data_IF_366883339094
#
_entry.id   IF_366883339094
#
_cell.length_a   1.000
_cell.length_b   1.000
_cell.length_c   1.000
_cell.angle_alpha   90.00
_cell.angle_beta   90.00
_cell.angle_gamma   90.00
#
_symmetry.space_group_name_H-M   'P 1'
#
loop_
_entity.id
_entity.type
_entity.pdbx_description
1 polymer ?
#
# COMPACT_ATOMS: atom_id res chain seq x y z
N UNK A 1 5.37 19.26 -51.09
CA UNK A 1 5.20 18.78 -49.75
C UNK A 1 5.84 20.30 -49.30
N UNK A 2 5.41 21.43 -48.80
CA UNK A 2 6.43 22.43 -48.23
C UNK A 2 6.82 21.96 -46.84
N UNK A 3 7.52 22.51 -46.33
CA UNK A 3 8.04 21.90 -44.99
C UNK A 3 8.14 23.28 -44.47
N UNK A 4 6.77 23.82 -44.00
CA UNK A 4 6.87 24.93 -43.08
C UNK A 4 7.69 24.84 -41.98
N UNK A 5 8.82 25.50 -41.75
CA UNK A 5 9.04 26.20 -40.29
C UNK A 5 8.48 25.77 -39.10
N UNK A 6 7.46 26.95 -39.33
CA UNK A 6 6.48 27.18 -38.38
C UNK A 6 5.77 25.81 -37.77
N UNK A 7 5.58 24.79 -38.71
CA UNK A 7 4.80 23.73 -38.65
C UNK A 7 6.05 22.24 -37.99
N UNK A 8 7.34 22.68 -37.71
CA UNK A 8 8.42 21.39 -37.40
C UNK A 8 8.45 22.21 -36.18
N UNK A 9 8.21 23.20 -36.01
CA UNK A 9 8.81 24.17 -34.66
C UNK A 9 7.68 24.03 -33.62
N UNK A 10 5.91 23.58 -34.45
CA UNK A 10 4.75 23.33 -33.67
C UNK A 10 4.96 21.80 -33.36
N UNK A 11 5.38 20.79 -34.32
CA UNK A 11 5.58 19.90 -33.60
C UNK A 11 6.91 18.97 -33.07
N UNK A 12 7.09 19.88 -33.22
CA UNK A 12 8.59 19.59 -31.91
C UNK A 12 8.65 20.55 -31.37
N UNK A 13 8.27 20.99 -30.28
CA UNK A 13 8.62 22.14 -29.63
C UNK A 13 9.35 22.01 -28.89
N UNK A 14 10.85 22.99 -29.48
CA UNK A 14 11.38 23.31 -28.85
C UNK A 14 10.93 24.08 -27.55
N UNK A 15 10.84 23.08 -26.69
CA UNK A 15 10.29 23.97 -25.54
C UNK A 15 11.23 24.66 -25.39
N UNK A 16 11.49 25.81 -25.90
CA UNK A 16 11.53 27.32 -25.24
C UNK A 16 11.04 27.19 -24.04
N UNK A 17 11.74 27.20 -22.53
CA UNK A 17 11.86 27.05 -21.47
C UNK A 17 11.32 27.89 -20.93
N UNK A 18 9.61 27.05 -20.46
CA UNK A 18 9.60 28.14 -18.85
C UNK A 18 9.98 27.45 -17.75
N UNK A 19 11.09 26.01 -18.38
CA UNK A 19 11.89 26.00 -17.28
C UNK A 19 13.10 26.83 -16.73
N UNK A 20 13.10 26.70 -15.91
CA UNK A 20 14.55 27.12 -15.25
C UNK A 20 15.42 26.21 -15.16
N UNK A 21 16.48 26.04 -15.66
CA UNK A 21 17.23 25.33 -15.59
C UNK A 21 18.03 25.24 -14.08
N UNK A 22 17.86 24.21 -13.68
CA UNK A 22 18.49 24.46 -12.18
C UNK A 22 19.94 23.97 -11.52
N UNK A 23 20.50 22.92 -12.83
CA UNK A 23 21.87 22.17 -12.55
C UNK A 23 22.69 22.58 -14.19
N UNK A 24 23.81 22.81 -13.77
CA UNK A 24 25.01 22.75 -15.08
C UNK A 24 24.50 21.57 -16.20
N UNK A 25 24.56 20.28 -15.70
CA UNK A 25 24.33 19.22 -16.32
C UNK A 25 23.28 19.34 -17.30
N UNK A 26 21.82 20.14 -17.11
CA UNK A 26 21.00 20.23 -17.76
C UNK A 26 21.30 21.04 -19.01
N UNK A 27 21.89 22.25 -18.50
CA UNK A 27 22.20 23.49 -19.58
C UNK A 27 23.51 22.59 -20.27
N UNK A 28 24.22 22.12 -20.14
CA UNK A 28 25.14 21.01 -21.01
C UNK A 28 24.32 20.19 -21.79
N UNK A 29 23.29 19.34 -21.57
CA UNK A 29 22.33 18.73 -21.84
C UNK A 29 21.21 19.11 -23.35
N UNK A 30 21.05 20.46 -22.82
CA UNK A 30 20.46 21.27 -23.79
C UNK A 30 21.51 21.87 -24.59
N UNK A 31 22.38 22.35 -24.25
CA UNK A 31 23.91 22.67 -25.56
C UNK A 31 24.26 21.76 -26.02
N UNK A 32 24.20 20.41 -26.03
CA UNK A 32 24.63 19.45 -26.94
C UNK A 32 23.67 18.86 -27.65
N UNK A 33 22.48 19.15 -27.25
CA UNK A 33 21.07 18.99 -28.33
C UNK A 33 21.06 20.26 -29.52
N UNK A 34 21.35 21.23 -28.85
CA UNK A 34 21.57 22.84 -29.68
C UNK A 34 22.87 22.63 -30.50
N UNK A 35 23.91 22.20 -30.35
CA UNK A 35 25.51 21.69 -31.04
C UNK A 35 25.02 20.40 -31.82
N UNK A 36 24.00 19.62 -31.75
CA UNK A 36 23.72 18.88 -32.49
C UNK A 36 23.21 19.82 -33.83
N UNK A 37 23.23 20.52 -34.53
CA UNK A 37 22.74 21.70 -35.46
C UNK A 37 22.40 20.94 -36.91
N UNK A 38 23.18 19.83 -37.11
CA UNK A 38 23.66 18.84 -38.50
C UNK A 38 21.95 18.70 -38.89
N UNK A 39 20.66 18.33 -38.04
CA UNK A 39 19.61 18.26 -38.31
C UNK A 39 18.97 19.41 -38.99
N UNK A 40 19.09 20.44 -38.27
CA UNK A 40 18.23 21.88 -38.70
C UNK A 40 18.63 22.17 -39.96
N UNK A 41 20.35 22.08 -40.29
CA UNK A 41 21.16 22.28 -41.34
C UNK A 41 20.97 21.18 -42.55
N UNK A 42 20.49 20.07 -42.02
CA UNK A 42 20.45 19.32 -42.97
C UNK A 42 18.97 19.69 -43.88
N UNK A 43 17.77 19.54 -43.22
CA UNK A 43 16.50 20.27 -43.67
C UNK A 43 16.48 21.46 -44.88
N UNK A 44 17.88 22.48 -44.42
CA UNK A 44 18.08 23.46 -45.84
C UNK A 44 17.65 22.92 -47.06
N UNK A 45 18.52 21.47 -47.06
CA UNK A 45 18.66 20.46 -48.90
C UNK A 45 16.89 20.50 -49.17
N UNK A 46 15.97 20.46 -48.22
CA UNK A 46 14.56 20.21 -48.31
C UNK A 46 13.69 20.84 -48.37
N UNK A 47 14.03 22.22 -48.57
CA UNK A 47 13.35 23.43 -48.65
C UNK A 47 13.54 24.22 -50.15
N UNK A 48 12.54 24.79 -50.74
CA UNK A 48 11.82 25.15 -51.87
C UNK A 48 12.76 25.91 -52.07
N UNK A 49 13.26 26.67 -53.54
CA UNK A 49 14.21 27.33 -54.19
C UNK A 49 14.29 28.96 -53.73
N UNK A 50 12.89 29.54 -53.80
CA UNK A 50 12.29 30.18 -53.35
C UNK A 50 12.46 31.13 -51.55
N UNK A 51 12.09 29.90 -51.16
CA UNK A 51 12.35 30.35 -49.48
C UNK A 51 13.67 29.82 -48.65
N UNK A 52 14.46 29.28 -49.54
CA UNK A 52 16.11 29.15 -49.09
C UNK A 52 16.53 30.40 -48.36
N UNK A 53 16.37 31.66 -48.56
CA UNK A 53 16.73 32.54 -48.31
C UNK A 53 16.21 33.71 -46.61
N UNK A 54 14.42 33.08 -46.93
CA UNK A 54 13.86 33.35 -45.60
C UNK A 54 14.17 32.77 -44.48
N UNK A 55 14.34 31.39 -45.23
CA UNK A 55 15.16 30.02 -43.90
C UNK A 55 16.10 30.37 -43.44
N UNK A 56 16.97 31.12 -44.16
CA UNK A 56 18.62 30.80 -43.74
C UNK A 56 18.60 32.24 -42.49
N UNK A 57 17.37 33.16 -43.06
CA UNK A 57 17.56 34.24 -42.17
C UNK A 57 17.04 33.72 -40.79
N UNK A 58 15.81 32.94 -41.02
CA UNK A 58 15.22 32.47 -39.78
C UNK A 58 16.13 31.78 -38.67
N UNK A 59 17.42 31.05 -39.47
CA UNK A 59 18.18 30.28 -38.69
C UNK A 59 19.01 30.66 -38.15
N UNK A 60 19.69 31.79 -38.79
CA UNK A 60 20.81 32.71 -38.51
C UNK A 60 20.22 33.58 -37.18
N UNK A 61 19.14 34.19 -37.14
CA UNK A 61 18.02 34.80 -36.41
C UNK A 61 18.10 34.07 -34.66
N UNK A 62 17.56 32.51 -34.78
CA UNK A 62 17.34 31.70 -33.83
C UNK A 62 18.85 31.13 -33.78
N UNK A 63 20.43 31.42 -34.39
CA UNK A 63 21.46 31.23 -33.86
C UNK A 63 21.40 32.43 -32.82
N UNK A 64 21.45 33.53 -33.10
CA UNK A 64 21.83 34.57 -32.21
C UNK A 64 21.60 34.91 -31.03
N UNK A 65 20.21 34.40 -30.96
CA UNK A 65 19.13 34.51 -29.74
C UNK A 65 19.63 33.65 -29.13
N UNK A 66 19.93 32.05 -29.51
CA UNK A 66 20.68 30.94 -28.63
C UNK A 66 21.83 31.04 -28.36
N UNK A 67 22.56 31.58 -28.95
CA UNK A 67 23.79 31.79 -28.79
C UNK A 67 23.91 33.08 -27.12
N UNK A 68 23.00 34.58 -27.40
CA UNK A 68 22.45 35.13 -26.25
C UNK A 68 21.95 34.96 -24.91
N UNK A 69 21.08 34.00 -25.12
CA UNK A 69 20.42 33.48 -24.20
C UNK A 69 21.41 32.42 -23.06
N UNK A 70 22.49 31.61 -24.17
CA UNK A 70 23.07 30.44 -23.25
C UNK A 70 24.49 31.91 -22.49
N UNK A 71 24.85 32.69 -23.16
CA UNK A 71 25.77 33.87 -22.56
C UNK A 71 25.14 34.18 -21.38
N UNK A 72 23.91 34.36 -20.80
CA UNK A 72 22.53 35.14 -19.99
C UNK A 72 23.12 33.97 -19.31
N UNK A 73 22.55 32.72 -19.99
CA UNK A 73 22.44 31.47 -18.48
C UNK A 73 23.49 31.47 -17.43
N UNK A 74 24.83 31.72 -18.79
CA UNK A 74 26.13 31.33 -18.05
C UNK A 74 26.70 32.36 -17.30
N UNK A 75 26.30 33.70 -17.63
CA UNK A 75 26.45 34.71 -16.56
C UNK A 75 25.71 34.30 -15.01
N UNK A 76 24.40 34.14 -15.31
CA UNK A 76 23.62 33.78 -13.99
C UNK A 76 24.52 32.30 -13.23
N UNK A 77 25.33 31.39 -13.90
CA UNK A 77 25.49 29.83 -13.51
C UNK A 77 27.03 30.23 -12.43
N UNK A 78 27.82 31.54 -13.53
CA UNK A 78 29.14 31.46 -13.13
C UNK A 78 29.08 32.59 -11.85
N UNK A 79 28.40 33.38 -11.41
CA UNK A 79 27.87 33.55 -10.13
C UNK A 79 27.70 32.41 -9.24
N UNK A 80 28.54 31.22 -9.46
CA UNK A 80 28.23 30.05 -8.17
C UNK A 80 27.83 30.71 -6.96
N UNK A 81 27.32 29.76 -6.19
CA UNK A 81 26.39 30.27 -5.32
C UNK A 81 27.22 31.06 -4.30
N UNK A 82 27.37 32.15 -4.42
CA UNK A 82 27.76 33.31 -3.15
C UNK A 82 27.27 32.57 -2.18
N UNK A 83 28.41 32.05 -1.96
CA UNK A 83 28.43 31.55 0.07
C UNK A 83 27.81 33.01 0.57
N UNK A 84 26.69 33.27 0.32
CA UNK A 84 25.70 33.71 1.15
C UNK A 84 26.00 33.16 2.73
N UNK A 85 27.19 34.40 3.31
CA UNK A 85 27.64 33.71 4.22
C UNK A 85 26.74 33.42 5.60
N UNK A 86 25.61 33.14 5.27
CA UNK A 86 24.09 32.39 5.85
C UNK A 86 25.03 30.97 6.59
N UNK A 87 25.84 30.97 7.49
CA UNK A 87 26.31 29.89 8.26
C UNK A 87 24.63 29.99 8.81
N UNK A 88 23.98 28.93 8.48
CA UNK A 88 22.94 27.74 9.15
C UNK A 88 23.10 28.02 10.39
N UNK A 89 22.54 28.81 11.12
CA UNK A 89 22.86 28.99 12.24
C UNK A 89 22.24 27.39 12.99
N UNK A 90 23.09 26.01 13.43
CA UNK A 90 22.66 25.40 13.62
C UNK A 90 22.39 25.35 15.56
N UNK A 91 22.57 26.10 16.11
CA UNK A 91 21.67 26.40 17.23
C UNK A 91 20.15 27.21 17.51
N UNK A 92 19.67 27.51 16.25
CA UNK A 92 18.36 27.96 15.73
C UNK A 92 17.48 26.54 15.85
N UNK A 93 16.62 26.11 16.65
CA UNK A 93 15.62 25.07 16.47
C UNK A 93 15.32 25.30 15.01
N UNK A 94 15.10 23.98 14.19
CA UNK A 94 14.49 23.96 12.81
C UNK A 94 13.28 24.32 12.92
N UNK A 95 12.23 24.75 12.30
CA UNK A 95 10.90 24.74 11.97
C UNK A 95 10.63 23.75 12.59
N UNK A 96 9.61 23.49 13.58
CA UNK A 96 9.31 21.64 13.89
C UNK A 96 7.97 20.96 12.19
N UNK A 97 8.59 20.12 11.84
CA UNK A 97 8.20 19.37 11.29
C UNK A 97 6.70 19.13 11.64
N UNK A 98 5.42 19.00 11.11
CA UNK A 98 4.76 18.31 11.72
C UNK A 98 5.10 17.18 11.60
N UNK A 99 5.05 16.34 12.84
CA UNK A 99 5.01 14.90 12.73
C UNK A 99 3.65 14.35 12.77
N UNK A 100 3.70 13.47 11.85
CA UNK A 100 2.60 12.83 11.27
C UNK A 100 2.59 11.96 12.20
N UNK A 101 1.17 11.07 12.63
CA UNK A 101 0.84 10.19 13.87
C UNK A 101 0.03 8.93 12.70
N UNK A 102 0.88 7.66 12.88
CA UNK A 102 0.24 6.45 12.45
C UNK A 102 -1.00 6.36 12.90
N UNK A 103 -2.24 5.83 12.08
CA UNK A 103 -3.62 5.23 12.64
C UNK A 103 -3.44 4.00 13.08
N UNK A 104 -4.52 4.33 14.57
CA UNK A 104 -4.36 3.26 15.55
C UNK A 104 -4.48 1.91 14.59
N UNK A 105 -5.40 1.45 13.88
CA UNK A 105 -4.95 0.21 13.69
C UNK A 105 -4.21 -0.37 12.58
N UNK A 106 -3.31 0.42 12.33
CA UNK A 106 -1.90 0.30 11.84
C UNK A 106 -0.81 -0.13 12.93
N UNK A 107 -1.25 0.82 14.29
CA UNK A 107 -0.06 0.54 15.28
C UNK A 107 -0.89 -0.65 16.14
N UNK A 108 -2.11 -1.48 16.01
CA UNK A 108 -2.42 -2.34 16.36
C UNK A 108 -1.73 -4.19 15.61
N UNK A 109 -2.13 -3.28 14.06
CA UNK A 109 -1.61 -4.52 13.61
C UNK A 109 0.16 -4.80 13.23
N UNK A 110 0.77 -3.75 13.40
CA UNK A 110 2.19 -4.14 13.76
C UNK A 110 2.48 -4.66 14.83
N UNK A 111 2.04 -4.40 16.21
CA UNK A 111 2.11 -4.88 16.97
C UNK A 111 1.37 -6.56 17.33
N UNK A 112 0.61 -6.96 16.64
CA UNK A 112 0.54 -8.29 16.17
C UNK A 112 1.08 -8.89 15.43
N UNK A 113 1.54 -8.55 14.52
CA UNK A 113 2.43 -8.93 13.11
C UNK A 113 3.86 -9.21 14.45
N UNK A 114 4.64 -8.14 14.65
CA UNK A 114 5.64 -8.04 15.68
C UNK A 114 5.43 -9.10 17.09
N UNK A 115 4.24 -9.55 17.75
CA UNK A 115 4.43 -10.70 18.75
C UNK A 115 4.35 -12.12 17.92
N UNK A 116 3.88 -12.51 16.65
CA UNK A 116 4.29 -13.98 15.88
C UNK A 116 5.01 -13.81 15.37
N UNK A 117 5.56 -12.94 14.83
CA UNK A 117 6.67 -12.86 14.24
C UNK A 117 8.06 -13.72 15.23
N UNK A 118 7.89 -13.29 16.51
CA UNK A 118 8.75 -13.67 17.28
C UNK A 118 8.13 -15.39 17.84
N UNK A 119 7.31 -15.65 17.30
CA UNK A 119 7.03 -17.37 17.60
C UNK A 119 7.06 -17.83 16.17
N UNK A 120 8.00 -17.30 15.31
CA UNK A 120 8.10 -17.51 13.79
C UNK A 120 7.25 -17.52 13.02
N UNK A 121 5.75 -16.51 12.89
CA UNK A 121 5.24 -16.92 11.64
C UNK A 121 5.60 -16.10 11.16
N UNK A 122 5.47 -16.26 9.47
CA UNK A 122 5.29 -14.97 8.66
C UNK A 122 3.76 -14.71 8.50
N UNK A 123 4.50 -13.31 7.75
CA UNK A 123 3.30 -12.88 7.36
C UNK A 123 2.45 -13.60 5.39
N UNK A 124 1.35 -13.45 5.48
CA UNK A 124 0.72 -13.81 4.16
C UNK A 124 -0.13 -13.03 3.51
N UNK A 125 -0.40 -12.84 3.00
CA UNK A 125 -1.22 -11.40 2.55
C UNK A 125 -1.57 -12.38 0.68
N UNK A 126 -3.11 -11.81 0.15
CA UNK A 126 -3.79 -12.39 -0.84
C UNK A 126 -4.69 -11.42 -0.73
N UNK A 127 -5.60 -11.25 -2.12
CA UNK A 127 -6.13 -10.74 -2.74
C UNK A 127 -7.68 -10.12 -2.02
N UNK A 128 -8.43 -8.93 -1.79
CA UNK A 128 -9.27 -8.37 -1.43
C UNK A 128 -10.30 -8.80 -2.08
N UNK A 129 -10.41 -8.85 -3.17
CA UNK A 129 -11.56 -9.85 -4.58
C UNK A 129 -10.96 -11.07 -4.43
N UNK A 130 -12.40 -12.39 -3.91
CA UNK A 130 -12.05 -13.53 -4.32
C UNK A 130 -13.06 -13.96 -4.71
N UNK A 131 -12.96 -15.37 -5.10
CA UNK A 131 -13.93 -16.27 -5.97
C UNK A 131 -14.63 -17.01 -4.67
N UNK A 132 -15.56 -17.71 -5.08
CA UNK A 132 -15.97 -18.39 -4.40
C UNK A 132 -15.64 -19.99 -3.65
N UNK A 133 -14.62 -20.40 -4.20
CA UNK A 133 -14.13 -21.48 -3.65
C UNK A 133 -12.76 -21.02 -2.24
N UNK A 134 -12.30 -20.07 -2.71
CA UNK A 134 -11.35 -20.03 -1.54
C UNK A 134 -11.92 -19.21 -0.26
N UNK A 135 -13.20 -18.64 -0.76
CA UNK A 135 -14.07 -17.81 0.37
C UNK A 135 -14.98 -18.28 1.22
N UNK A 136 -15.02 -19.50 0.49
CA UNK A 136 -16.30 -20.73 1.22
C UNK A 136 -16.36 -21.91 0.92
N UNK A 137 -16.29 -22.41 -0.35
CA UNK A 137 -16.49 -24.28 -0.20
C UNK A 137 -15.32 -24.67 0.14
N UNK A 138 -13.85 -24.37 -0.27
CA UNK A 138 -12.31 -24.68 0.64
C UNK A 138 -12.95 -24.90 2.20
N UNK A 139 -13.29 -23.96 2.58
CA UNK A 139 -13.73 -23.55 3.77
C UNK A 139 -14.80 -24.28 4.71
N UNK A 140 -15.23 -25.85 3.94
CA UNK A 140 -16.55 -26.10 4.32
C UNK A 140 -17.89 -25.25 4.62
N UNK A 141 -17.74 -24.01 3.93
CA UNK A 141 -19.27 -23.55 4.04
C UNK A 141 -19.99 -24.27 2.71
N UNK A 142 -21.18 -24.75 2.79
CA UNK A 142 -22.02 -25.01 1.98
C UNK A 142 -22.61 -23.97 1.53
N UNK A 143 -23.46 -24.65 -0.18
CA UNK A 143 -24.08 -23.62 -0.70
C UNK A 143 -25.33 -22.69 -0.38
N UNK A 144 -25.59 -23.47 0.63
CA UNK A 144 -27.14 -23.15 1.09
C UNK A 144 -26.61 -22.21 2.89
N UNK A 145 -25.29 -22.17 2.87
CA UNK A 145 -25.04 -21.89 4.19
C UNK A 145 -25.43 -19.89 4.13
N UNK A 146 -26.30 -19.60 5.45
CA UNK A 146 -26.18 -18.12 5.70
C UNK A 146 -25.22 -17.21 4.94
N UNK A 147 -23.94 -17.03 5.23
CA UNK A 147 -23.29 -16.12 4.82
C UNK A 147 -22.68 -15.95 3.72
N UNK A 148 -23.39 -17.02 2.88
CA UNK A 148 -23.18 -16.84 1.08
C UNK A 148 -24.58 -15.67 1.08
N UNK A 149 -25.26 -15.64 1.81
CA UNK A 149 -26.58 -14.64 1.17
C UNK A 149 -25.82 -13.45 1.00
N UNK A 150 -26.46 -12.67 -0.16
CA UNK A 150 -26.11 -11.55 -0.68
C UNK A 150 -26.38 -10.17 0.64
N UNK A 151 -27.56 -10.24 1.18
CA UNK A 151 -27.45 -9.71 2.62
C UNK A 151 -26.32 -9.30 3.50
N UNK A 152 -25.39 -10.76 3.80
CA UNK A 152 -23.75 -10.70 4.30
C UNK A 152 -23.16 -10.34 3.61
N UNK A 153 -22.58 -10.88 2.44
CA UNK A 153 -21.91 -10.38 1.78
C UNK A 153 -21.67 -9.61 0.25
N UNK A 154 -20.50 -8.98 -0.04
CA UNK A 154 -20.59 -8.00 -1.21
C UNK A 154 -20.37 -8.92 -2.44
N UNK A 155 -21.11 -8.97 -3.28
CA UNK A 155 -20.41 -9.36 -4.50
C UNK A 155 -20.33 -8.41 -5.54
N UNK A 156 -19.72 -8.61 -6.73
CA UNK A 156 -19.05 -8.02 -7.46
C UNK A 156 -19.45 -8.00 -9.07
N UNK A 157 -19.38 -9.78 -9.42
CA UNK A 157 -20.15 -10.27 -10.12
C UNK A 157 -20.57 -11.91 -9.97
N UNK A 158 -21.63 -12.08 -10.86
CA UNK A 158 -22.41 -13.50 -10.62
C UNK A 158 -22.05 -14.24 -11.64
N UNK A 159 -21.44 -15.37 -11.89
CA UNK A 159 -21.29 -16.27 -12.73
C UNK A 159 -19.98 -15.73 -13.80
N UNK A 160 -18.84 -16.26 -13.63
CA UNK A 160 -18.38 -16.49 -12.10
C UNK A 160 -19.03 -15.81 -11.14
N UNK A 161 -19.00 -16.10 -9.68
CA UNK A 161 -18.69 -15.39 -8.48
C UNK A 161 -17.19 -14.92 -7.95
N UNK A 162 -17.60 -13.44 -8.35
CA UNK A 162 -16.43 -13.02 -7.41
C UNK A 162 -16.69 -11.56 -6.21
N UNK A 163 -16.53 -11.60 -4.86
CA UNK A 163 -16.52 -10.97 -3.80
C UNK A 163 -15.30 -10.50 -3.64
N UNK A 164 -16.26 -9.53 -2.60
CA UNK A 164 -15.10 -9.38 -1.15
C UNK A 164 -14.96 -10.03 -0.29
N UNK A 165 -13.80 -10.35 0.09
CA UNK A 165 -13.55 -11.76 0.91
C UNK A 165 -14.30 -11.10 2.63
N UNK A 166 -15.04 -11.84 3.09
CA UNK A 166 -15.61 -11.73 4.23
C UNK A 166 -14.81 -11.89 5.69
N UNK A 167 -13.63 -12.79 5.12
CA UNK A 167 -12.60 -12.93 6.36
C UNK A 167 -11.36 -13.17 5.76
N UNK A 168 -9.97 -13.32 6.42
CA UNK A 168 -8.49 -13.68 5.74
C UNK A 168 -8.22 -15.53 5.62
N UNK A 169 -8.88 -16.26 5.85
CA UNK A 169 -9.30 -17.72 5.75
C UNK A 169 -9.03 -18.06 4.61
N UNK A 170 -9.27 -17.37 3.53
CA UNK A 170 -9.25 -17.40 1.86
C UNK A 170 -7.44 -17.15 1.68
N UNK A 171 -6.79 -16.56 2.72
CA UNK A 171 -5.57 -16.63 2.26
C UNK A 171 -4.68 -17.83 2.87
N UNK A 172 -5.26 -18.17 4.10
CA UNK A 172 -4.96 -19.47 4.65
C UNK A 172 -5.10 -20.62 3.75
N UNK A 173 -6.28 -20.78 2.65
CA UNK A 173 -6.68 -21.74 1.94
C UNK A 173 -5.53 -22.07 0.56
N UNK A 174 -5.36 -20.48 -0.09
CA UNK A 174 -4.37 -20.19 -0.72
C UNK A 174 -2.73 -20.86 -0.08
N UNK A 175 -2.40 -20.93 0.54
CA UNK A 175 -0.86 -21.04 1.10
C UNK A 175 -1.11 -22.34 1.36
N UNK A 176 -2.41 -23.18 1.79
CA UNK A 176 -2.49 -24.79 1.75
C UNK A 176 -2.42 -25.57 0.27
N UNK A 177 -2.95 -25.14 -0.38
CA UNK A 177 -2.77 -25.39 -1.67
C UNK A 177 -1.42 -25.34 -2.51
N UNK A 178 -0.46 -24.01 -2.02
CA UNK A 178 0.97 -24.70 -2.16
C UNK A 178 1.71 -25.66 -1.61
N UNK A 179 0.84 -26.22 -0.79
CA UNK A 179 1.32 -27.95 0.00
C UNK A 179 2.94 -27.26 0.62
N UNK A 180 3.28 -26.45 0.80
CA UNK A 180 4.80 -26.15 1.44
C UNK A 180 4.35 -26.31 3.22
N UNK A 181 5.08 -27.62 3.15
CA UNK A 181 5.24 -28.16 4.88
C UNK A 181 6.29 -27.49 5.73
N UNK A 182 6.56 -27.51 6.78
CA UNK A 182 5.05 -26.67 7.91
C UNK A 182 4.38 -25.58 7.20
N UNK A 183 3.49 -24.92 7.62
CA UNK A 183 2.59 -23.81 7.49
C UNK A 183 3.02 -23.17 9.06
N UNK A 184 3.43 -21.85 9.10
CA UNK A 184 3.13 -20.91 10.26
C UNK A 184 3.37 -19.72 9.36
N UNK A 185 1.44 -19.08 9.75
CA UNK A 185 1.49 -17.66 9.16
C UNK A 185 0.70 -17.39 10.23
N UNK A 186 0.64 -15.95 9.80
CA UNK A 186 -0.57 -14.99 10.00
C UNK A 186 -0.86 -13.78 8.47
N UNK A 187 -2.24 -14.04 8.54
CA UNK A 187 -2.97 -13.14 7.08
C UNK A 187 -3.55 -11.80 7.93
N UNK A 188 -2.85 -11.35 8.10
CA UNK A 188 -3.43 -9.84 8.57
C UNK A 188 -4.43 -8.96 7.08
N UNK A 189 -5.24 -8.77 7.33
CA UNK A 189 -6.01 -8.29 6.01
C UNK A 189 -7.43 -7.16 6.39
N UNK A 190 -8.01 -6.63 5.42
CA UNK A 190 -9.09 -6.09 5.08
C UNK A 190 -10.11 -6.73 5.45
N UNK A 191 -11.27 -6.87 5.75
CA UNK A 191 -12.51 -7.97 5.14
C UNK A 191 -13.94 -6.89 5.26
N UNK A 192 -14.83 -8.03 4.78
CA UNK A 192 -15.77 -6.91 4.04
C UNK A 192 -17.30 -7.83 4.17
N UNK A 193 -18.22 -6.82 4.90
CA UNK A 193 -19.47 -8.10 5.65
C UNK A 193 -20.36 -6.48 5.22
N UNK A 194 -21.79 -7.63 4.49
CA UNK A 194 -22.73 -6.75 4.42
C UNK A 194 -23.94 -5.65 5.52
N UNK A 195 -23.08 -5.17 6.70
CA UNK A 195 -23.72 -5.38 7.79
C UNK A 195 -23.94 -3.66 7.91
N UNK A 196 -24.97 -3.51 8.48
CA UNK A 196 -25.93 -2.02 8.73
C UNK A 196 -24.65 -1.56 9.59
N UNK A 197 -24.55 -0.29 9.03
CA UNK A 197 -23.30 0.70 10.26
C UNK A 197 -24.00 1.10 11.29
N UNK A 198 -23.31 0.89 12.10
CA UNK A 198 -23.47 1.05 13.67
C UNK A 198 -22.19 1.60 14.60
N UNK A 199 -22.29 1.99 15.45
CA UNK A 199 -21.61 2.28 16.56
C UNK A 199 -20.63 0.91 16.66
N UNK A 200 -20.95 -0.58 16.70
CA UNK A 200 -20.15 -1.42 16.80
C UNK A 200 -20.14 -2.56 15.55
N UNK A 201 -20.55 -1.96 14.13
CA UNK A 201 -20.33 -2.77 13.32
C UNK A 201 -20.00 -1.98 11.99
N UNK A 202 -19.06 -2.23 11.21
CA UNK A 202 -19.10 -1.54 9.59
C UNK A 202 -19.02 -2.50 8.75
N UNK A 203 -18.95 -1.72 7.65
CA UNK A 203 -19.36 -2.72 6.20
C UNK A 203 -17.61 -3.45 6.13
N UNK A 204 -16.99 -2.90 6.62
CA UNK A 204 -15.26 -3.18 6.45
C UNK A 204 -14.44 -3.47 7.59
N UNK A 205 -13.86 -4.29 8.10
CA UNK A 205 -13.25 -4.13 9.44
C UNK A 205 -11.91 -4.72 9.27
N UNK A 206 -10.31 -5.09 9.98
CA UNK A 206 -9.64 -5.28 10.17
C UNK A 206 -9.68 -6.79 10.67
N UNK A 207 -9.42 -7.96 10.41
CA UNK A 207 -8.61 -9.11 10.66
C UNK A 207 -7.50 -9.62 10.44
N UNK A 208 -6.70 -10.55 11.53
CA UNK A 208 -5.53 -11.05 11.36
C UNK A 208 -5.96 -12.26 11.64
N UNK A 209 -5.77 -13.50 10.94
CA UNK A 209 -5.78 -15.00 11.22
C UNK A 209 -4.49 -15.40 11.63
N UNK A 210 -4.20 -16.60 12.24
CA UNK A 210 -3.18 -17.29 12.03
C UNK A 210 -3.41 -18.77 11.81
N UNK A 211 -2.64 -19.17 11.06
CA UNK A 211 -2.62 -20.82 10.86
C UNK A 211 -1.05 -21.59 10.94
N UNK A 212 -1.08 -22.61 11.63
CA UNK A 212 -0.50 -23.56 12.03
C UNK A 212 -0.33 -24.99 11.34
N UNK A 213 0.32 -25.40 10.57
CA UNK A 213 0.11 -26.52 10.12
C UNK A 213 1.85 -27.52 10.50
N UNK A 214 1.60 -28.28 11.41
CA UNK A 214 3.04 -29.29 11.47
C UNK A 214 2.76 -30.52 12.00
N UNK A 215 4.12 -31.58 12.00
CA UNK A 215 3.38 -32.64 13.04
C UNK A 215 3.72 -32.56 14.47
N UNK A 216 2.65 -33.46 14.86
CA UNK A 216 2.83 -33.67 16.57
C UNK A 216 1.85 -32.21 17.18
N UNK A 217 1.33 -31.11 16.12
CA UNK A 217 0.40 -30.11 16.59
C UNK A 217 -0.93 -30.33 17.73
N UNK A 218 -1.04 -29.81 18.64
CA UNK A 218 -2.27 -29.97 19.60
C UNK A 218 -2.88 -28.52 20.03
N UNK A 219 -4.28 -29.28 20.42
CA UNK A 219 -4.89 -27.97 21.30
C UNK A 219 -4.45 -27.14 22.40
N UNK A 220 -3.22 -28.15 22.70
CA UNK A 220 -2.62 -27.71 23.86
C UNK A 220 -1.71 -26.42 23.52
N UNK A 221 -0.72 -27.08 21.95
CA UNK A 221 0.13 -25.68 21.35
C UNK A 221 -0.67 -24.36 21.01
N UNK A 222 -1.88 -24.88 20.58
CA UNK A 222 -2.89 -23.90 20.12
C UNK A 222 -3.25 -22.53 21.19
N UNK A 223 -3.32 -23.20 22.63
CA UNK A 223 -3.50 -22.71 23.50
C UNK A 223 -2.09 -21.72 24.24
N UNK A 224 -1.36 -22.21 23.88
CA UNK A 224 -0.16 -21.69 24.75
C UNK A 224 0.62 -20.57 23.71
N UNK A 225 -0.07 -20.91 22.22
CA UNK A 225 0.35 -19.99 21.63
C UNK A 225 -0.69 -18.50 21.68
N UNK A 226 -1.82 -18.81 21.99
CA UNK A 226 -2.96 -17.53 22.20
C UNK A 226 -2.70 -16.91 23.58
N UNK A 227 -1.93 -18.24 24.51
CA UNK A 227 -1.69 -17.35 25.65
C UNK A 227 -0.78 -16.10 25.61
N UNK A 228 0.25 -16.78 25.32
CA UNK A 228 1.50 -15.84 24.91
C UNK A 228 0.74 -14.70 24.31
N UNK A 229 -0.06 -14.55 23.04
CA UNK A 229 -0.37 -13.35 22.75
C UNK A 229 -1.16 -12.62 23.51
N UNK A 230 -2.13 -12.87 24.34
CA UNK A 230 -2.53 -12.60 25.05
C UNK A 230 -1.92 -11.59 26.20
N UNK A 231 -1.13 -12.03 26.79
CA UNK A 231 0.09 -11.50 27.78
C UNK A 231 1.28 -10.30 27.31
N UNK A 232 1.61 -10.63 26.16
CA UNK A 232 2.12 -9.55 25.33
C UNK A 232 1.04 -8.49 24.90
N UNK A 233 0.06 -8.73 24.16
CA UNK A 233 -0.74 -7.55 24.03
C UNK A 233 -1.45 -7.25 25.21
N UNK A 234 -1.74 -7.24 26.07
CA UNK A 234 -2.66 -6.57 26.89
C UNK A 234 -2.31 -6.94 28.19
N UNK A 235 -1.13 -7.78 28.41
CA UNK A 235 -0.46 -7.81 30.18
C UNK A 235 -0.64 -8.99 30.55
N UNK A 236 0.81 -8.99 31.62
CA UNK A 236 0.65 -10.45 32.30
C UNK A 236 -0.68 -10.88 33.50
N UNK A 237 -1.96 -9.86 33.39
CA UNK A 237 -2.70 -9.53 34.98
C UNK A 237 -4.12 -10.04 34.17
N UNK A 238 -4.39 -10.19 32.85
CA UNK A 238 -5.54 -10.08 31.97
C UNK A 238 -5.73 -12.15 32.29
N UNK A 239 -7.18 -12.10 32.59
CA UNK A 239 -7.36 -13.26 32.49
C UNK A 239 -8.41 -13.76 31.32
N UNK A 240 -7.90 -15.28 30.76
CA UNK A 240 -8.26 -15.54 29.76
C UNK A 240 -9.32 -17.30 30.35
N UNK A 241 -10.01 -17.12 29.34
CA UNK A 241 -11.34 -18.20 28.88
C UNK A 241 -11.73 -18.53 28.09
N UNK A 242 -11.64 -20.20 27.68
CA UNK A 242 -11.43 -20.63 26.59
C UNK A 242 -13.61 -20.90 26.51
N UNK A 243 -14.26 -20.67 25.77
CA UNK A 243 -15.88 -21.23 25.87
C UNK A 243 -15.58 -22.86 24.63
N UNK A 244 -16.53 -23.60 24.50
CA UNK A 244 -16.18 -24.18 23.15
C UNK A 244 -17.34 -23.98 22.44
N UNK A 245 -16.94 -23.72 20.99
CA UNK A 245 -17.88 -23.04 19.98
C UNK A 245 -17.88 -24.55 18.41
N UNK A 246 -18.14 -23.64 17.74
CA UNK A 246 -18.52 -24.48 16.43
C UNK A 246 -18.16 -23.04 15.43
N UNK A 247 -17.18 -23.81 14.26
CA UNK A 247 -16.73 -23.23 13.07
C UNK A 247 -17.18 -24.58 12.52
N UNK A 248 -17.41 -24.29 10.76
CA UNK A 248 -17.75 -24.99 9.90
C UNK A 248 -15.87 -25.98 9.61
N UNK A 249 -14.94 -25.17 9.37
CA UNK A 249 -13.73 -25.49 9.41
C UNK A 249 -12.80 -25.80 9.92
N UNK A 250 -13.35 -25.78 11.42
CA UNK A 250 -12.53 -26.76 12.80
C UNK A 250 -13.00 -27.31 13.77
N UNK A 251 -12.26 -28.24 14.09
CA UNK A 251 -12.82 -29.32 15.44
C UNK A 251 -11.08 -29.83 16.31
N UNK A 252 -11.53 -29.97 17.74
CA UNK A 252 -12.68 -29.12 18.19
C UNK A 252 -12.23 -27.53 17.74
N UNK A 253 -13.09 -26.81 18.01
CA UNK A 253 -13.30 -25.39 18.60
C UNK A 253 -13.55 -24.36 19.60
N UNK A 254 -13.01 -23.62 20.32
CA UNK A 254 -13.24 -22.54 20.73
C UNK A 254 -13.15 -21.29 20.70
N UNK A 255 -14.06 -20.69 21.04
CA UNK A 255 -14.12 -19.10 21.51
C UNK A 255 -13.25 -18.60 22.59
N UNK A 256 -12.30 -17.55 22.38
CA UNK A 256 -11.66 -17.21 23.33
C UNK A 256 -11.78 -15.63 23.97
N UNK A 257 -12.31 -15.85 25.47
CA UNK A 257 -12.50 -14.31 26.17
C UNK A 257 -11.28 -13.76 26.83
N UNK A 258 -11.19 -12.34 27.17
CA UNK A 258 -10.45 -11.66 28.24
C UNK A 258 -11.47 -11.13 29.12
N UNK A 259 -10.93 -10.94 30.31
CA UNK A 259 -10.93 -9.90 31.25
C UNK A 259 -11.07 -8.89 30.46
N UNK A 260 -12.24 -8.27 30.89
CA UNK A 260 -12.70 -6.69 30.21
C UNK A 260 -11.61 -5.57 30.70
N UNK A 261 -10.64 -4.88 30.06
CA UNK A 261 -9.52 -4.13 30.06
C UNK A 261 -9.49 -2.57 31.06
N UNK A 262 -11.41 -2.58 30.74
CA UNK A 262 -12.05 -1.56 31.13
C UNK A 262 -12.40 -1.75 32.68
N UNK A 263 -13.17 -1.85 32.71
CA UNK A 263 -13.79 -2.46 34.29
C UNK A 263 -12.99 -3.84 34.79
N UNK A 264 -11.60 -4.12 34.89
CA UNK A 264 -11.10 -5.76 35.60
C UNK A 264 -11.77 -6.47 35.67
N UNK A 265 -13.26 -7.01 34.86
CA UNK A 265 -14.02 -8.03 35.32
C UNK A 265 -14.97 -7.66 36.16
N UNK A 266 -15.72 -6.41 36.42
CA UNK A 266 -16.45 -5.84 37.33
C UNK A 266 -17.81 -6.16 36.66
N UNK A 267 -18.15 -5.54 35.05
CA UNK A 267 -18.86 -5.48 34.25
C UNK A 267 -18.86 -3.71 33.88
N UNK A 268 -19.10 -3.83 32.85
CA UNK A 268 -19.37 -2.22 31.94
C UNK A 268 -20.13 -2.56 30.71
N UNK A 269 -20.43 -1.28 30.36
CA UNK A 269 -21.28 -0.82 28.58
C UNK A 269 -20.50 -1.94 28.00
N UNK A 270 -18.96 -1.78 28.00
CA UNK A 270 -18.32 -2.28 26.91
C UNK A 270 -17.88 -3.77 26.67
N UNK A 271 -18.26 -4.67 27.79
CA UNK A 271 -18.16 -5.78 27.98
C UNK A 271 -19.78 -6.53 28.45
N UNK A 272 -20.96 -5.21 28.11
CA UNK A 272 -22.14 -5.56 28.02
C UNK A 272 -22.55 -6.34 29.60
N UNK A 273 -21.46 -5.93 30.56
CA UNK A 273 -22.08 -6.40 31.91
C UNK A 273 -21.50 -7.85 32.66
N UNK A 274 -20.77 -8.44 31.57
CA UNK A 274 -20.45 -9.29 31.38
C UNK A 274 -19.06 -9.70 32.31
N UNK A 275 -18.04 -9.05 32.49
CA UNK A 275 -16.91 -8.77 32.56
C UNK A 275 -15.76 -9.33 31.62
N UNK A 276 -16.53 -10.12 30.56
CA UNK A 276 -15.20 -10.46 29.75
C UNK A 276 -15.77 -9.98 28.36
N UNK A 277 -14.61 -10.19 27.13
CA UNK A 277 -14.76 -10.05 26.16
C UNK A 277 -14.11 -10.82 25.16
N UNK A 278 -14.74 -11.16 24.16
CA UNK A 278 -14.74 -12.00 23.01
C UNK A 278 -13.52 -10.96 22.20
N UNK A 279 -12.02 -11.94 22.10
CA UNK A 279 -11.35 -11.55 21.11
C UNK A 279 -11.25 -12.58 20.03
N UNK A 280 -11.11 -13.84 19.42
CA UNK A 280 -10.86 -14.37 18.78
C UNK A 280 -12.03 -15.86 18.92
N UNK A 281 -12.09 -16.48 17.94
CA UNK A 281 -12.95 -17.70 17.29
C UNK A 281 -11.07 -18.92 17.50
N UNK A 282 -10.83 -19.77 17.48
CA UNK A 282 -10.13 -20.51 17.22
C UNK A 282 -10.68 -21.88 17.29
N UNK A 283 -9.54 -23.43 16.16
CA UNK A 283 -9.77 -24.41 16.44
C UNK A 283 -8.60 -25.38 15.78
N UNK A 284 -9.13 -26.76 15.56
CA UNK A 284 -7.88 -27.26 14.95
C UNK A 284 -8.29 -27.32 13.52
N UNK A 285 -7.98 -26.93 13.02
CA UNK A 285 -8.00 -27.50 11.16
C UNK A 285 -7.69 -28.82 10.42
#
# INVERSE_FOLDING_TARGET
KEADLNVYLQKKPLCLPSRNFETRPEIDAFLDRYKGKKEVMGEMKNVAADKKREFGQLLNEFKVYAEARYEELKQTTDDGPQATDSSIDLSLPSDPLPIGSRHPISLVRNQIVSIFQRLGFAVAEGPEIEDDWHNFTALNLPENHPARDMQDTFYISQNPDWLLRTHTSSVQVREMEKGNLPIRIICPGRVYRNETISARAHCFFHQVEGLYIAENVSFADLKQTLYFFVQEMFGKDVKVRFRPSYFPFTEPSAEMDISCLICGGSGCNVCKKTGWVEILGCGMV
#
